data_IF_970925373378
#
_entry.id   IF_970925373378
#
_cell.length_a   1.000
_cell.length_b   1.000
_cell.length_c   1.000
_cell.angle_alpha   90.00
_cell.angle_beta   90.00
_cell.angle_gamma   90.00
#
_symmetry.space_group_name_H-M   'P 1'
#
loop_
_entity.id
_entity.type
_entity.pdbx_description
1 polymer ?
#
# COMPACT_ATOMS: atom_id res chain seq x y z
N UNK A 1 -2.44 -0.98 -21.47
CA UNK A 1 -3.25 0.23 -20.16
C UNK A 1 -2.48 0.68 -19.00
N UNK A 2 -2.97 1.80 -17.71
CA UNK A 2 -2.41 1.91 -16.50
C UNK A 2 -3.72 1.45 -15.50
N UNK A 3 -3.52 0.81 -14.86
CA UNK A 3 -4.55 0.15 -13.97
C UNK A 3 -4.14 0.24 -12.70
N UNK A 4 -4.51 0.77 -11.50
CA UNK A 4 -4.20 1.19 -9.96
C UNK A 4 -5.36 0.39 -9.90
N UNK A 5 -4.95 -0.67 -8.83
CA UNK A 5 -5.47 -1.82 -8.11
C UNK A 5 -5.86 -1.64 -6.50
N UNK A 6 -6.95 -1.28 -6.02
CA UNK A 6 -7.25 -1.42 -4.81
C UNK A 6 -7.67 -3.17 -4.01
N UNK A 7 -7.66 -2.83 -2.69
CA UNK A 7 -8.28 -3.90 -2.34
C UNK A 7 -9.61 -4.45 -1.87
N UNK A 8 -10.60 -3.38 -2.81
CA UNK A 8 -12.17 -4.10 -2.58
C UNK A 8 -12.71 -4.87 -3.19
N UNK A 9 -13.59 -5.49 -2.73
CA UNK A 9 -14.40 -6.81 -3.12
C UNK A 9 -14.61 -6.91 -4.48
N UNK A 10 -15.13 -5.80 -5.25
CA UNK A 10 -15.81 -5.38 -6.30
C UNK A 10 -14.38 -5.83 -7.20
N UNK A 11 -13.10 -6.47 -7.05
CA UNK A 11 -12.35 -6.68 -7.50
C UNK A 11 -12.50 -8.02 -8.40
N UNK A 12 -13.32 -8.82 -7.73
CA UNK A 12 -13.24 -10.22 -7.01
C UNK A 12 -13.72 -10.61 -8.69
N UNK A 13 -14.51 -10.11 -9.52
CA UNK A 13 -15.31 -10.62 -10.58
C UNK A 13 -14.30 -10.79 -11.43
N UNK A 14 -13.11 -10.21 -11.65
CA UNK A 14 -11.82 -10.08 -12.64
C UNK A 14 -11.12 -11.13 -12.61
N UNK A 15 -10.55 -11.95 -13.37
CA UNK A 15 -9.33 -12.45 -13.58
C UNK A 15 -8.23 -11.65 -13.94
N UNK A 16 -7.45 -11.61 -12.61
CA UNK A 16 -6.05 -10.45 -12.37
C UNK A 16 -5.08 -10.50 -13.68
N UNK A 17 -5.04 -12.22 -14.14
CA UNK A 17 -3.66 -12.94 -14.82
C UNK A 17 -4.06 -11.66 -16.36
N UNK A 18 -5.30 -11.42 -16.52
CA UNK A 18 -5.46 -10.37 -17.93
C UNK A 18 -4.65 -9.44 -17.91
N UNK A 19 -4.21 -8.98 -16.45
CA UNK A 19 -3.82 -7.52 -16.43
C UNK A 19 -2.10 -7.75 -16.68
N UNK A 20 -1.59 -8.82 -16.39
CA UNK A 20 -0.23 -9.24 -16.97
C UNK A 20 0.74 -8.31 -18.01
N UNK A 21 -0.13 -8.09 -18.91
CA UNK A 21 0.20 -7.38 -20.00
C UNK A 21 0.00 -5.49 -19.88
N UNK A 22 -0.54 -5.52 -18.82
CA UNK A 22 -0.60 -4.24 -18.67
C UNK A 22 0.31 -3.12 -17.36
N UNK A 23 0.55 -1.85 -17.48
CA UNK A 23 0.95 -1.38 -16.07
C UNK A 23 0.18 -1.30 -14.92
N UNK A 24 0.28 -2.00 -14.03
CA UNK A 24 0.08 -2.37 -13.17
C UNK A 24 0.40 -1.41 -11.38
N UNK A 25 -0.39 -1.01 -10.87
CA UNK A 25 -0.19 -0.49 -9.55
C UNK A 25 -1.07 -0.87 -8.40
N UNK A 26 -0.62 -1.82 -7.69
CA UNK A 26 -1.22 -2.30 -6.36
C UNK A 26 -0.86 -1.50 -5.01
N UNK A 27 -1.53 -2.09 -4.25
CA UNK A 27 -1.59 -1.42 -2.62
C UNK A 27 -1.64 -2.70 -1.61
N UNK A 28 -0.61 -2.27 -0.69
CA UNK A 28 -0.82 -3.05 0.42
C UNK A 28 -0.76 -4.82 0.20
N UNK A 29 -1.99 -5.52 0.48
CA UNK A 29 -1.31 -6.81 0.70
C UNK A 29 -1.44 -7.71 -0.68
N UNK A 30 -2.01 -6.73 -1.71
CA UNK A 30 -2.27 -7.05 -3.58
C UNK A 30 -1.08 -8.55 -3.60
N UNK A 31 0.17 -8.38 -3.14
CA UNK A 31 1.31 -9.00 -3.51
C UNK A 31 0.80 -10.62 -2.84
N UNK A 32 -0.25 -10.57 -2.30
CA UNK A 32 -0.39 -12.39 -1.64
C UNK A 32 -1.09 -12.93 -2.78
N UNK A 33 -2.11 -12.63 -3.78
CA UNK A 33 -2.74 -13.21 -4.76
C UNK A 33 -2.44 -12.54 -6.15
N UNK A 34 -1.52 -11.59 -6.35
CA UNK A 34 -1.49 -10.83 -7.28
C UNK A 34 0.43 -9.89 -7.83
N UNK A 35 0.66 -10.17 -8.45
CA UNK A 35 1.67 -9.26 -8.34
C UNK A 35 2.01 -8.05 -9.26
N UNK A 36 1.60 -6.97 -8.75
CA UNK A 36 1.62 -5.50 -9.77
C UNK A 36 3.00 -5.25 -10.11
N UNK A 37 2.88 -4.40 -11.40
CA UNK A 37 4.43 -3.87 -11.89
C UNK A 37 4.55 -2.73 -10.74
N UNK A 38 4.15 -2.28 -10.00
CA UNK A 38 4.27 -1.22 -8.68
C UNK A 38 3.53 -1.31 -7.39
N UNK A 39 4.02 -2.10 -6.42
CA UNK A 39 3.60 -2.46 -5.20
C UNK A 39 3.58 -0.74 -4.37
N UNK A 40 2.44 -0.42 -3.92
CA UNK A 40 2.80 0.50 -2.77
C UNK A 40 2.02 0.71 -1.26
N UNK A 41 2.87 0.95 -0.41
CA UNK A 41 2.13 -0.07 0.77
C UNK A 41 2.62 1.21 1.81
N UNK A 42 1.99 1.43 2.72
CA UNK A 42 2.35 3.06 3.85
C UNK A 42 1.77 2.62 4.96
N UNK A 43 0.93 0.90 5.54
CA UNK A 43 0.75 0.80 6.41
C UNK A 43 2.10 -0.06 7.63
N UNK A 44 3.06 0.40 8.20
CA UNK A 44 4.21 -0.08 8.90
C UNK A 44 3.86 -1.60 8.74
N UNK A 45 3.06 -2.34 9.60
CA UNK A 45 2.66 -3.71 9.70
C UNK A 45 2.74 -4.53 8.43
N UNK A 46 1.80 -3.73 7.09
CA UNK A 46 2.07 -4.37 5.53
C UNK A 46 3.17 -4.23 5.21
N UNK A 47 3.90 -3.50 5.51
CA UNK A 47 5.58 -3.05 4.79
C UNK A 47 6.30 -3.98 5.32
N UNK A 48 6.62 -4.41 6.47
CA UNK A 48 6.89 -5.49 7.31
C UNK A 48 6.61 -7.22 6.48
N UNK A 49 5.11 -7.09 6.47
CA UNK A 49 4.61 -8.30 5.77
C UNK A 49 5.19 -8.87 4.30
N UNK A 50 5.33 -7.84 3.91
CA UNK A 50 5.86 -7.33 2.31
C UNK A 50 7.33 -7.68 2.46
N UNK A 51 8.19 -7.05 3.50
CA UNK A 51 9.55 -6.90 3.33
C UNK A 51 9.68 -8.65 3.75
N UNK A 52 9.32 -9.43 4.64
CA UNK A 52 9.31 -10.81 5.63
C UNK A 52 9.04 -11.23 4.62
N UNK A 53 8.23 -11.68 3.76
CA UNK A 53 7.82 -12.46 2.56
C UNK A 53 8.72 -12.82 1.70
N UNK A 54 9.69 -12.01 1.46
CA UNK A 54 10.87 -11.43 0.43
C UNK A 54 10.17 -10.91 -0.72
N UNK A 55 9.13 -10.95 -1.03
CA UNK A 55 8.71 -9.79 -2.21
C UNK A 55 8.83 -8.66 -2.80
N UNK A 56 9.52 -7.85 -2.00
CA UNK A 56 10.52 -6.50 -2.04
C UNK A 56 11.93 -6.81 -2.72
N UNK A 57 12.37 -7.82 -2.70
CA UNK A 57 13.40 -8.51 -2.92
C UNK A 57 13.44 -8.49 -4.70
N UNK A 58 12.34 -8.94 -4.74
CA UNK A 58 12.09 -9.26 -6.59
C UNK A 58 11.41 -8.40 -7.19
N UNK A 59 10.34 -7.57 -6.61
CA UNK A 59 9.62 -6.84 -7.14
C UNK A 59 9.50 -5.26 -6.65
N UNK A 60 9.42 -4.68 -8.03
CA UNK A 60 9.62 -3.07 -6.92
C UNK A 60 8.20 -2.23 -5.86
N UNK A 61 8.94 -1.82 -5.23
CA UNK A 61 7.86 -1.95 -4.01
C UNK A 61 8.42 0.15 -3.84
N UNK A 62 7.03 0.81 -3.28
CA UNK A 62 7.16 1.85 -2.77
C UNK A 62 6.68 1.94 -1.15
N UNK A 63 7.43 2.73 -0.22
CA UNK A 63 7.01 2.49 0.92
C UNK A 63 6.65 3.86 1.46
N UNK A 64 6.24 4.36 2.55
CA UNK A 64 6.02 5.58 2.65
C UNK A 64 7.05 6.10 3.69
N UNK A 65 7.54 5.31 5.30
CA UNK A 65 8.39 5.27 6.10
C UNK A 65 9.14 4.25 5.44
N UNK A 66 10.28 4.19 4.85
CA UNK A 66 11.56 3.49 4.63
C UNK A 66 12.72 4.04 4.45
N UNK A 67 13.87 3.81 5.61
CA UNK A 67 14.85 4.46 5.32
C UNK A 67 15.82 3.22 4.98
N UNK A 68 16.93 4.05 4.26
CA UNK A 68 18.22 3.37 4.06
C UNK A 68 19.19 3.14 5.27
N UNK A 69 19.40 1.69 5.92
CA UNK A 69 20.18 1.81 6.95
C UNK A 69 21.43 1.32 6.32
N UNK A 70 22.68 2.10 6.61
CA UNK A 70 24.04 1.37 5.94
C UNK A 70 24.49 0.55 6.91
N UNK A 71 25.04 -0.61 6.75
CA UNK A 71 25.59 -1.86 7.10
C UNK A 71 26.34 -1.45 8.60
N UNK A 72 27.40 -0.47 8.46
CA UNK A 72 28.05 -0.30 9.89
C UNK A 72 27.09 0.85 10.64
N UNK A 73 25.96 1.84 10.18
CA UNK A 73 25.05 2.10 11.23
C UNK A 73 24.58 1.07 11.77
N UNK A 74 23.79 0.32 11.25
CA UNK A 74 23.14 -0.55 11.96
C UNK A 74 23.66 -1.58 13.03
N UNK A 75 25.26 -2.37 12.70
CA UNK A 75 26.05 -2.61 13.81
C UNK A 75 25.69 -1.42 15.16
N UNK A 76 26.09 -0.54 14.56
CA UNK A 76 26.38 0.82 16.11
C UNK A 76 25.06 0.69 16.37
N UNK A 77 23.71 0.97 16.01
CA UNK A 77 22.28 1.04 16.18
C UNK A 77 21.93 -0.54 17.51
N UNK A 78 22.29 -1.61 16.74
CA UNK A 78 21.92 -2.92 17.30
C UNK A 78 22.86 -3.23 18.43
N UNK A 79 24.31 -2.92 18.63
CA UNK A 79 24.98 -2.83 20.03
C UNK A 79 24.70 -1.49 21.06
N UNK A 80 23.92 -0.11 20.24
CA UNK A 80 23.57 0.48 21.06
C UNK A 80 22.17 0.31 22.18
N UNK A 81 20.79 -0.61 21.04
CA UNK A 81 20.12 -1.04 21.57
C UNK A 81 20.24 -2.34 22.45
N UNK A 82 20.95 -3.21 22.33
CA UNK A 82 21.70 -4.38 23.33
C UNK A 82 22.06 -3.92 24.37
N UNK A 83 23.14 -2.73 24.49
CA UNK A 83 23.32 -1.84 25.57
C UNK A 83 22.31 -1.53 26.32
N UNK A 84 21.06 -0.54 26.00
CA UNK A 84 19.82 0.18 26.45
C UNK A 84 18.75 -0.56 27.36
N UNK A 85 19.03 -1.79 26.76
CA UNK A 85 17.78 -2.91 26.85
C UNK A 85 17.25 -2.71 28.48
N UNK A 86 16.46 -2.00 28.78
CA UNK A 86 15.69 -1.89 30.21
C UNK A 86 14.60 -2.87 29.98
N UNK A 87 13.41 -3.21 30.86
CA UNK A 87 12.28 -3.96 30.84
C UNK A 87 11.12 -2.92 29.79
N UNK A 88 11.06 -1.99 29.73
CA UNK A 88 10.60 -1.08 29.16
C UNK A 88 11.27 -0.56 27.20
N UNK A 89 12.06 -1.11 27.63
CA UNK A 89 12.93 -0.74 25.86
C UNK A 89 12.04 -1.07 24.50
N UNK A 90 12.30 -0.46 23.59
CA UNK A 90 11.64 -1.02 22.44
C UNK A 90 12.33 -2.22 21.77
N UNK A 91 11.11 -3.26 21.60
CA UNK A 91 11.00 -4.41 20.96
C UNK A 91 12.01 -3.95 19.53
N UNK A 92 13.26 -4.83 19.73
CA UNK A 92 13.79 -5.11 18.20
C UNK A 92 13.15 -6.53 17.73
N UNK A 93 12.57 -6.30 16.74
CA UNK A 93 12.03 -7.92 16.23
C UNK A 93 13.25 -8.10 15.11
N UNK A 94 14.01 -8.81 15.37
CA UNK A 94 15.01 -9.34 14.90
C UNK A 94 14.42 -10.58 13.97
N UNK A 95 14.14 -10.73 12.86
CA UNK A 95 15.16 -12.00 12.37
C UNK A 95 16.77 -11.44 11.74
N UNK A 96 17.05 -12.58 12.21
CA UNK A 96 18.68 -12.58 11.90
C UNK A 96 18.90 -12.22 10.38
N UNK A 97 19.89 -11.07 10.30
CA UNK A 97 19.94 -10.46 9.42
C UNK A 97 20.74 -11.10 8.19
N UNK A 98 20.14 -11.96 7.00
CA UNK A 98 20.90 -12.78 5.82
C UNK A 98 20.82 -11.29 5.29
N UNK A 99 21.99 -11.15 4.24
CA UNK A 99 22.91 -10.03 3.71
C UNK A 99 21.93 -9.27 2.69
N UNK A 100 20.54 -8.92 2.87
CA UNK A 100 19.82 -8.33 2.42
C UNK A 100 18.23 -7.63 3.14
N UNK A 101 18.74 -7.89 4.71
CA UNK A 101 18.10 -7.36 5.27
C UNK A 101 17.48 -6.11 6.19
N UNK A 102 15.99 -5.81 6.62
CA UNK A 102 15.26 -4.63 6.92
C UNK A 102 15.59 -5.10 8.24
N UNK A 103 15.30 -4.05 9.08
CA UNK A 103 15.16 -4.08 10.65
C UNK A 103 13.96 -3.25 10.78
N UNK A 104 13.23 -3.61 11.79
CA UNK A 104 12.04 -2.85 12.30
C UNK A 104 12.14 -2.27 13.99
N UNK A 105 12.23 -0.89 13.79
CA UNK A 105 12.78 -0.26 15.58
C UNK A 105 11.42 0.12 15.64
N UNK A 106 10.77 0.29 16.71
CA UNK A 106 9.69 0.91 17.51
C UNK A 106 9.46 0.75 18.74
N UNK A 107 9.09 1.71 19.27
CA UNK A 107 8.25 2.38 20.62
C UNK A 107 6.67 2.15 20.14
N UNK A 108 5.93 1.51 21.11
CA UNK A 108 4.60 1.11 20.97
C UNK A 108 3.54 2.30 20.20
N UNK A 109 3.76 3.19 19.65
CA UNK A 109 3.55 4.20 18.87
C UNK A 109 4.34 4.70 17.28
N UNK A 110 5.46 4.36 17.31
CA UNK A 110 6.25 4.69 16.10
C UNK A 110 7.13 3.76 16.19
N UNK A 111 6.45 3.09 14.67
CA UNK A 111 7.68 1.64 14.45
C UNK A 111 7.86 2.51 12.86
N UNK A 112 9.33 2.63 13.00
CA UNK A 112 10.53 2.58 11.46
C UNK A 112 10.89 1.26 10.73
N UNK A 113 10.90 0.80 9.75
CA UNK A 113 11.53 0.11 9.16
C UNK A 113 13.06 0.55 7.93
N UNK A 114 13.55 0.12 8.78
CA UNK A 114 14.98 0.57 7.94
C UNK A 114 15.63 -1.05 6.85
N UNK A 115 15.79 -0.65 5.66
CA UNK A 115 16.24 -1.46 4.60
C UNK A 115 18.49 -1.73 5.09
N UNK A 116 18.44 -2.61 5.13
CA UNK A 116 20.44 -3.01 5.40
C UNK A 116 20.52 -3.66 4.37
N UNK A 117 20.64 -3.38 3.20
CA UNK A 117 21.57 -3.84 2.10
C UNK A 117 21.23 -3.56 0.85
N UNK A 118 22.08 -4.40 -0.01
CA UNK A 118 21.46 -3.87 -1.56
C UNK A 118 20.32 -4.25 -2.26
N UNK A 119 18.82 -3.39 -1.73
CA UNK A 119 17.68 -3.93 -2.37
C UNK A 119 17.62 -2.20 -3.66
N UNK A 120 17.67 -2.79 -4.59
CA UNK A 120 17.78 -1.37 -5.97
C UNK A 120 16.01 -2.03 -6.13
N UNK A 121 15.19 -2.30 -5.51
CA UNK A 121 13.73 -2.26 -5.84
C UNK A 121 12.99 -1.91 -4.98
N UNK A 122 13.43 -1.31 -4.30
CA UNK A 122 12.77 -0.77 -2.78
C UNK A 122 12.93 0.72 -2.89
N UNK A 123 11.89 1.84 -3.27
CA UNK A 123 12.09 2.80 -2.58
C UNK A 123 10.66 3.45 -1.71
N UNK A 124 11.73 4.63 -1.16
CA UNK A 124 10.78 6.20 -0.22
C UNK A 124 9.70 6.86 -1.45
N UNK A 125 8.64 7.10 -1.15
CA UNK A 125 7.90 7.76 -1.92
C UNK A 125 7.79 9.15 -0.76
N UNK A 126 9.03 9.85 -1.09
CA UNK A 126 9.19 11.44 -0.21
C UNK A 126 7.73 12.06 0.10
N UNK A 127 7.62 12.05 -1.29
CA UNK A 127 6.24 13.64 -1.02
C UNK A 127 5.32 12.82 -0.67
N UNK A 128 5.38 11.24 -0.21
CA UNK A 128 3.96 11.00 0.74
C UNK A 128 3.80 11.26 1.92
N UNK A 129 5.33 11.31 2.39
CA UNK A 129 5.28 12.17 4.07
C UNK A 129 4.43 12.98 4.43
N UNK A 130 4.56 14.50 3.41
CA UNK A 130 3.49 15.03 3.70
C UNK A 130 2.05 15.11 3.32
N UNK A 131 1.69 14.10 3.04
CA UNK A 131 0.05 14.08 2.64
C UNK A 131 -0.54 12.59 3.57
N UNK A 132 -2.08 13.04 3.53
CA UNK A 132 -2.57 11.87 4.23
C UNK A 132 -3.15 10.63 3.22
N UNK A 133 -2.44 10.65 1.85
CA UNK A 133 -2.97 9.81 1.46
C UNK A 133 -2.94 8.13 2.01
N UNK A 134 -4.56 7.27 1.64
CA UNK A 134 -3.92 6.20 1.63
C UNK A 134 -3.26 5.36 0.81
N UNK A 135 -2.56 4.09 1.19
CA UNK A 135 -1.89 3.52 -0.07
C UNK A 135 -2.71 3.19 -1.24
N UNK A 136 -4.01 3.00 -1.35
CA UNK A 136 -4.16 3.26 -2.43
C UNK A 136 -4.26 4.52 -3.63
N UNK A 137 -5.00 5.54 -2.73
CA UNK A 137 -4.66 6.71 -3.74
C UNK A 137 -3.26 7.25 -3.69
N UNK A 138 -2.48 6.52 -2.45
CA UNK A 138 -0.48 7.01 -3.15
C UNK A 138 -0.13 6.48 -4.24
N UNK A 139 -0.60 4.95 -4.72
CA UNK A 139 -0.64 4.35 -6.03
C UNK A 139 -1.25 4.62 -7.11
N UNK A 140 -2.51 5.80 -7.03
CA UNK A 140 -3.00 6.42 -8.29
C UNK A 140 -1.97 7.63 -8.07
N UNK A 141 -1.72 8.25 -7.53
CA UNK A 141 -1.04 9.70 -7.65
C UNK A 141 0.37 9.28 -8.27
N UNK A 142 1.31 8.35 -7.55
CA UNK A 142 2.34 7.80 -8.31
C UNK A 142 2.19 6.89 -9.78
N UNK A 143 0.84 6.73 -10.04
CA UNK A 143 0.79 5.76 -11.06
C UNK A 143 0.82 7.48 -12.25
N UNK A 144 -0.19 8.30 -11.66
CA UNK A 144 -0.26 9.57 -12.59
C UNK A 144 1.07 10.42 -12.72
N UNK A 145 1.71 10.47 -12.05
CA UNK A 145 3.53 10.86 -11.94
C UNK A 145 3.88 10.16 -13.00
N UNK A 146 3.97 8.90 -12.83
CA UNK A 146 4.77 8.13 -13.75
C UNK A 146 4.14 8.16 -15.78
N UNK A 147 3.08 8.27 -15.56
CA UNK A 147 2.16 8.21 -16.74
C UNK A 147 1.42 9.54 -17.04
N UNK A 148 2.25 10.54 -17.40
CA UNK A 148 1.57 11.89 -17.61
C UNK A 148 0.57 11.67 -18.96
N UNK A 149 -0.54 12.38 -19.28
CA UNK A 149 -1.63 12.64 -20.34
C UNK A 149 -1.95 11.06 -20.82
N UNK A 150 -2.31 9.87 -19.77
CA UNK A 150 -2.58 8.85 -20.30
C UNK A 150 -4.09 8.24 -19.11
N UNK A 151 -4.92 7.34 -19.93
CA UNK A 151 -6.11 6.75 -19.50
C UNK A 151 -5.75 6.32 -18.09
N UNK A 152 -6.19 6.43 -16.96
CA UNK A 152 -5.72 5.39 -15.77
C UNK A 152 -7.30 4.56 -15.60
N UNK A 153 -7.15 3.34 -15.10
CA UNK A 153 -8.33 2.74 -14.50
C UNK A 153 -8.09 2.25 -12.82
N UNK A 154 -9.23 2.75 -12.19
CA UNK A 154 -9.14 2.28 -10.80
C UNK A 154 -9.74 1.59 -10.42
N UNK A 155 -9.28 -0.15 -10.38
CA UNK A 155 -10.52 -0.78 -9.73
C UNK A 155 -10.30 -1.49 -8.68
N UNK A 156 -11.34 -2.14 -7.51
CA UNK A 156 -11.43 -2.49 -6.24
C UNK A 156 -11.37 -1.08 -5.73
N UNK A 157 -11.59 0.56 -6.17
CA UNK A 157 -12.00 1.08 -4.75
C UNK A 157 -13.47 1.32 -4.56
N UNK A 158 -14.13 0.42 -3.57
CA UNK A 158 -15.45 0.08 -3.39
C UNK A 158 -15.81 1.11 -2.19
N UNK A 159 -15.61 2.37 -1.79
CA UNK A 159 -15.74 3.56 -1.27
C UNK A 159 -16.34 4.35 -1.62
N UNK A 160 -16.75 4.56 -3.25
CA UNK A 160 -17.26 5.36 -4.30
C UNK A 160 -18.95 4.73 -4.45
N UNK A 161 -19.31 3.14 -3.42
CA UNK A 161 -20.39 2.66 -3.87
C UNK A 161 -21.02 2.99 -1.98
N UNK A 162 -22.44 2.71 -2.10
CA UNK A 162 -23.30 3.11 -1.62
C UNK A 162 -23.30 2.11 -0.36
N UNK A 163 -22.23 1.45 0.23
CA UNK A 163 -22.45 0.43 1.05
C UNK A 163 -21.14 -0.05 2.08
N UNK A 164 -21.27 -0.74 2.89
CA UNK A 164 -20.16 -1.06 3.72
C UNK A 164 -18.92 -2.05 2.52
N UNK A 165 -17.72 -0.86 3.04
CA UNK A 165 -16.70 -1.58 2.38
C UNK A 165 -16.18 -2.85 2.29
N UNK A 166 -16.45 -4.52 2.02
CA UNK A 166 -16.00 -5.34 1.82
C UNK A 166 -14.13 -5.43 1.41
N UNK A 167 -13.23 -5.74 1.67
CA UNK A 167 -11.80 -6.11 1.42
C UNK A 167 -11.67 -7.26 0.98
N UNK A 168 -10.68 -7.62 0.09
CA UNK A 168 -10.56 -8.95 -0.17
C UNK A 168 -9.88 -10.11 0.67
N UNK A 169 -9.06 -9.08 1.64
CA UNK A 169 -8.42 -9.96 2.60
C UNK A 169 -9.18 -9.65 3.75
N UNK A 170 -10.34 -9.58 4.18
CA UNK A 170 -11.15 -9.36 5.50
C UNK A 170 -10.80 -11.00 5.78
N UNK A 171 -10.41 -10.79 7.06
CA UNK A 171 -10.36 -12.25 8.47
C UNK A 171 -8.74 -12.47 7.78
N UNK A 172 -7.94 -11.77 6.92
CA UNK A 172 -6.49 -11.96 7.05
C UNK A 172 -5.56 -10.95 8.22
N UNK A 173 -3.92 -11.39 8.23
CA UNK A 173 -3.33 -10.89 8.92
C UNK A 173 -3.37 -9.39 8.28
N UNK A 174 -3.51 -8.34 10.10
CA UNK A 174 -3.85 -6.93 9.29
C UNK A 174 -4.96 -6.69 8.54
N UNK A 175 -5.94 -7.37 8.62
CA UNK A 175 -7.34 -6.81 8.05
C UNK A 175 -8.17 -7.35 9.45
N UNK A 176 -9.21 -6.49 9.45
CA UNK A 176 -10.48 -7.09 10.43
C UNK A 176 -10.86 -7.95 9.92
N UNK A 177 -11.40 -8.95 10.66
CA UNK A 177 -12.26 -10.04 10.93
C UNK A 177 -13.81 -10.52 9.90
N UNK A 178 -14.57 -9.39 10.62
CA UNK A 178 -15.80 -9.68 9.45
C UNK A 178 -16.14 -8.09 9.46
N UNK A 179 -17.48 -8.31 8.65
CA UNK A 179 -18.20 -7.12 8.09
C UNK A 179 -18.35 -6.47 8.95
N UNK A 180 -19.09 -7.03 10.15
CA UNK A 180 -19.30 -6.27 11.15
C UNK A 180 -18.65 -5.18 11.88
N UNK A 181 -16.88 -5.86 12.11
CA UNK A 181 -16.39 -5.36 13.14
C UNK A 181 -15.46 -4.00 11.62
N UNK A 182 -15.78 -4.02 10.16
CA UNK A 182 -15.73 -2.74 9.11
C UNK A 182 -16.00 -2.13 9.70
N UNK A 183 -17.83 -2.28 9.91
CA UNK A 183 -19.53 -1.38 10.17
C UNK A 183 -18.85 -0.47 11.39
N UNK A 184 -18.55 -1.31 12.53
CA UNK A 184 -17.96 -0.56 13.80
C UNK A 184 -16.98 0.50 13.50
N UNK A 185 -16.08 -0.20 13.20
CA UNK A 185 -14.41 0.37 12.95
C UNK A 185 -15.06 1.73 11.53
N UNK A 186 -15.96 1.91 10.46
CA UNK A 186 -16.14 2.79 10.30
C UNK A 186 -16.97 3.78 10.87
N UNK A 187 -18.08 3.91 11.53
CA UNK A 187 -18.67 4.18 12.39
C UNK A 187 -17.56 5.13 13.27
N UNK A 188 -16.31 4.59 13.92
CA UNK A 188 -15.52 5.05 15.04
C UNK A 188 -14.90 5.99 14.25
N UNK A 189 -14.37 5.64 12.63
CA UNK A 189 -13.61 6.62 12.33
C UNK A 189 -14.15 7.59 11.55
N UNK A 190 -15.58 7.93 11.87
CA UNK A 190 -16.10 9.16 11.39
C UNK A 190 -16.07 10.41 11.45
N UNK A 191 -15.09 11.86 10.79
CA UNK A 191 -14.84 12.74 11.10
C UNK A 191 -13.67 12.71 11.84
N UNK A 192 -13.16 11.61 11.08
CA UNK A 192 -11.17 11.62 11.60
C UNK A 192 -10.80 11.54 10.28
N UNK A 193 -9.32 11.51 9.81
CA UNK A 193 -9.29 12.00 8.35
C UNK A 193 -8.91 9.95 7.65
N UNK A 194 -9.15 9.25 8.50
CA UNK A 194 -9.72 7.69 8.40
C UNK A 194 -11.09 7.89 7.44
N UNK A 195 -12.06 8.99 7.56
CA UNK A 195 -13.66 9.31 7.01
C UNK A 195 -13.41 8.72 5.67
N UNK A 196 -14.41 7.80 4.72
CA UNK A 196 -14.37 7.52 3.69
C UNK A 196 -14.48 8.66 2.99
N UNK A 197 -15.68 9.76 3.45
CA UNK A 197 -15.03 10.78 3.00
C UNK A 197 -14.11 11.48 2.34
N UNK A 198 -12.90 11.23 3.75
CA UNK A 198 -11.42 11.90 2.85
C UNK A 198 -11.13 11.29 2.05
N UNK A 199 -11.49 9.62 1.97
CA UNK A 199 -10.91 9.16 0.89
C UNK A 199 -11.74 9.42 -0.44
N UNK A 200 -12.49 9.63 -0.45
CA UNK A 200 -13.06 10.15 -1.81
C UNK A 200 -12.70 11.46 -2.46
N UNK A 201 -12.39 12.58 -1.34
CA UNK A 201 -11.89 13.91 -1.51
C UNK A 201 -10.12 13.71 -1.84
N UNK A 202 -9.55 12.72 -1.55
CA UNK A 202 -7.96 12.52 -1.97
C UNK A 202 -8.19 12.16 -3.65
N UNK A 203 -8.83 11.10 -3.80
CA UNK A 203 -9.03 10.94 -5.14
C UNK A 203 -9.78 12.77 -5.83
N UNK A 204 -10.62 13.60 -5.88
CA UNK A 204 -11.10 14.38 -6.34
C UNK A 204 -10.05 15.32 -6.02
N UNK A 205 -8.62 15.35 -5.05
CA UNK A 205 -7.75 16.34 -5.05
C UNK A 205 -6.96 15.50 -6.69
N UNK A 206 -6.63 14.47 -6.46
CA UNK A 206 -5.98 13.77 -7.47
C UNK A 206 -6.04 14.30 -9.05
N UNK A 207 -7.66 14.20 -9.14
CA UNK A 207 -8.06 14.41 -10.44
C UNK A 207 -7.58 16.01 -10.61
N UNK A 208 -7.88 16.63 -9.74
CA UNK A 208 -7.58 17.94 -9.96
C UNK A 208 -5.95 18.61 -9.82
N UNK A 209 -4.91 18.00 -9.26
CA UNK A 209 -3.63 17.39 -9.54
C UNK A 209 -3.13 17.39 -10.67
N UNK A 210 -3.55 15.98 -11.96
CA UNK A 210 -3.47 15.87 -12.68
C UNK A 210 -4.27 16.19 -13.69
N UNK A 211 -5.24 16.87 -13.87
CA UNK A 211 -6.06 17.33 -15.09
C UNK A 211 -5.57 16.95 -16.54
N UNK A 212 -4.56 16.07 -16.88
CA UNK A 212 -4.38 15.87 -17.91
C UNK A 212 -4.19 13.80 -17.98
N UNK A 213 -4.42 13.30 -16.96
CA UNK A 213 -4.85 12.05 -16.74
C UNK A 213 -6.19 12.23 -16.66
N UNK A 214 -7.16 11.11 -17.95
CA UNK A 214 -8.56 10.90 -17.37
C UNK A 214 -8.46 9.43 -16.00
N UNK A 215 -9.19 9.40 -15.75
CA UNK A 215 -9.11 9.02 -14.17
C UNK A 215 -10.71 8.21 -14.39
N UNK A 216 -10.54 7.06 -14.32
CA UNK A 216 -11.78 6.17 -14.77
C UNK A 216 -12.15 4.89 -13.21
N UNK A 217 -13.09 5.22 -12.71
CA UNK A 217 -13.42 4.14 -11.59
C UNK A 217 -14.27 3.58 -12.10
N UNK A 218 -13.55 1.57 -11.92
CA UNK A 218 -14.79 0.58 -12.10
C UNK A 218 -15.40 0.75 -11.15
N UNK A 219 -16.61 0.63 -11.64
CA UNK A 219 -18.22 0.39 -10.76
C UNK A 219 -18.67 1.81 -10.69
N UNK A 220 -18.17 3.02 -11.08
CA UNK A 220 -18.69 4.10 -10.83
C UNK A 220 -18.94 4.98 -12.32
N UNK A 221 -17.67 4.82 -13.49
CA UNK A 221 -17.51 5.39 -14.28
C UNK A 221 -17.86 4.52 -15.67
N UNK A 222 -17.43 3.38 -15.66
CA UNK A 222 -17.74 2.02 -16.10
C UNK A 222 -17.49 1.14 -15.18
N UNK A 223 -19.03 -0.08 -15.78
CA UNK A 223 -19.07 -1.56 -15.27
C UNK A 223 -17.55 -2.22 -15.60
N UNK A 224 -17.74 -3.46 -14.14
CA UNK A 224 -16.57 -4.33 -14.91
C UNK A 224 -16.91 -5.76 -15.67
N UNK A 225 -18.07 -5.71 -16.75
CA UNK A 225 -18.07 -6.23 -17.79
C UNK A 225 -17.41 -5.15 -18.88
N UNK A 226 -17.82 -4.34 -18.94
CA UNK A 226 -17.00 -3.33 -19.84
C UNK A 226 -15.61 -3.12 -19.80
N UNK A 227 -15.09 -3.05 -18.18
CA UNK A 227 -13.63 -3.53 -17.99
C UNK A 227 -13.15 -4.50 -18.78
N UNK A 228 -13.79 -5.21 -18.46
CA UNK A 228 -13.49 -6.75 -18.86
C UNK A 228 -13.39 -7.27 -19.81
N UNK A 229 -14.53 -6.00 -21.17
CA UNK A 229 -14.13 -6.67 -22.43
C UNK A 229 -12.66 -5.72 -23.11
N UNK A 230 -12.57 -4.89 -22.66
CA UNK A 230 -11.21 -4.01 -22.82
C UNK A 230 -10.05 -4.73 -22.49
N UNK A 231 -10.23 -5.44 -21.09
CA UNK A 231 -9.22 -6.48 -21.25
C UNK A 231 -8.93 -7.73 -22.43
N UNK A 232 -9.27 -7.89 -23.68
CA UNK A 232 -9.36 -8.93 -24.45
C UNK A 232 -8.57 -8.63 -25.42
#
# INVERSE_FOLDING_TARGET
MIIVIGNGKSRSVLNLEKLNEHITYGCNALFRDYSPTYLVCGDTAMTWDICNSGYSRKNQCYFKMFDRLPADEYEMLKMTFEYCRGENDPKIIENEPQTDEFVMFGESNVTVIYWVGPNEKTEQLEWWEDTEYTSGTAALTLACKMNPVRDIYCIGFDYFLDRVVDNMYLGTAHYLSTLEDVEKDWESKKGTWMDRKNWIMQHEKIEQEFPSNNIYHVGKHLTYAEFNEMLR
#
